data_IF_344953814761
#
_entry.id   IF_344953814761
#
_cell.length_a   1.000
_cell.length_b   1.000
_cell.length_c   1.000
_cell.angle_alpha   90.00
_cell.angle_beta   90.00
_cell.angle_gamma   90.00
#
_symmetry.space_group_name_H-M   'P 1'
#
loop_
_entity.id
_entity.type
_entity.pdbx_description
1 polymer ?
#
# COMPACT_ATOMS: atom_id res chain seq x y z
N UNK A 1 -15.15 0.02 9.82
CA UNK A 1 -14.52 -0.22 9.16
C UNK A 1 -12.95 -0.59 9.39
N UNK A 2 -12.48 -1.81 8.96
CA UNK A 2 -10.95 -1.55 9.15
C UNK A 2 -10.65 -0.85 8.07
N UNK A 3 -9.41 0.40 8.22
CA UNK A 3 -8.76 1.04 7.78
C UNK A 3 -7.49 0.75 7.53
N UNK A 4 -6.53 0.50 6.53
CA UNK A 4 -5.60 -0.06 5.90
C UNK A 4 -4.47 0.66 6.66
N UNK A 5 -3.78 0.05 7.81
CA UNK A 5 -2.71 1.18 8.13
C UNK A 5 -1.61 2.04 7.46
N UNK A 6 -0.89 2.54 7.48
CA UNK A 6 -0.35 3.54 7.38
C UNK A 6 1.31 2.83 7.40
N UNK A 7 1.62 1.42 7.43
CA UNK A 7 2.75 0.60 7.33
C UNK A 7 2.60 0.21 6.05
N UNK A 8 0.92 -0.52 6.34
CA UNK A 8 0.33 -1.30 4.76
C UNK A 8 0.64 -0.36 3.00
N UNK A 9 -0.26 0.83 3.60
CA UNK A 9 -0.35 1.62 2.43
C UNK A 9 1.59 2.35 2.09
N UNK A 10 2.24 2.28 3.18
CA UNK A 10 3.54 2.85 2.63
C UNK A 10 4.35 1.54 2.02
N UNK A 11 4.41 0.37 2.28
CA UNK A 11 4.89 -0.89 1.69
C UNK A 11 4.12 -1.12 0.36
N UNK A 12 2.60 -0.49 -0.12
CA UNK A 12 2.17 -1.22 -0.79
C UNK A 12 2.40 -0.12 -1.92
N UNK A 13 2.54 1.77 -1.64
CA UNK A 13 3.17 3.00 -2.25
C UNK A 13 4.23 2.73 -2.54
N UNK A 14 5.46 2.19 -2.27
CA UNK A 14 6.70 1.80 -2.35
C UNK A 14 6.32 0.89 -3.44
N UNK A 15 5.87 -0.32 -3.51
CA UNK A 15 6.02 -1.66 -4.63
C UNK A 15 5.68 -0.98 -5.56
N UNK A 16 4.33 -0.53 -5.69
CA UNK A 16 3.58 0.61 -6.99
C UNK A 16 5.03 1.47 -7.46
N UNK A 17 5.49 2.35 -6.95
CA UNK A 17 6.45 3.33 -7.17
C UNK A 17 7.53 2.48 -8.04
N UNK A 18 8.05 1.66 -7.33
CA UNK A 18 9.30 0.68 -7.58
C UNK A 18 9.12 0.21 -9.01
N UNK A 19 7.57 -0.36 -8.89
CA UNK A 19 7.45 -0.92 -10.41
C UNK A 19 7.62 -0.22 -11.57
N UNK A 20 6.71 1.06 -11.08
CA UNK A 20 6.42 2.18 -11.92
C UNK A 20 8.03 3.00 -12.61
N UNK A 21 9.12 2.16 -11.72
CA UNK A 21 10.23 3.45 -12.77
C UNK A 21 10.98 4.13 -11.49
N UNK A 22 10.56 3.97 -10.47
CA UNK A 22 10.50 5.37 -9.13
C UNK A 22 10.63 6.57 -10.01
N UNK A 23 9.02 7.23 -10.10
CA UNK A 23 9.56 8.60 -10.89
C UNK A 23 9.06 9.02 -9.46
N UNK A 24 9.97 10.26 -9.91
CA UNK A 24 10.31 11.33 -8.76
C UNK A 24 8.85 12.50 -8.53
N UNK A 25 8.59 13.08 -7.69
CA UNK A 25 7.31 14.01 -7.20
C UNK A 25 6.07 12.84 -7.37
N UNK A 26 6.11 11.45 -7.59
CA UNK A 26 5.01 10.99 -8.20
C UNK A 26 4.40 9.69 -6.84
N UNK A 27 5.33 10.08 -5.68
CA UNK A 27 4.70 9.73 -4.69
C UNK A 27 3.94 9.54 -3.72
N UNK A 28 3.12 10.76 -3.71
CA UNK A 28 1.79 11.08 -3.23
C UNK A 28 0.90 10.51 -3.90
N UNK A 29 0.91 10.16 -5.46
CA UNK A 29 -0.31 9.60 -6.28
C UNK A 29 -0.26 8.05 -5.75
N UNK A 30 0.90 7.41 -6.03
CA UNK A 30 0.93 5.51 -5.25
C UNK A 30 0.61 5.67 -4.08
N UNK A 31 0.69 6.50 -3.29
CA UNK A 31 0.04 6.63 -1.96
C UNK A 31 -1.36 6.28 -1.60
N UNK A 32 -1.90 7.46 -2.23
CA UNK A 32 -3.46 7.41 -2.71
C UNK A 32 -4.02 5.87 -3.25
N UNK A 33 -3.16 5.80 -4.20
CA UNK A 33 -3.55 4.39 -5.04
C UNK A 33 -3.58 3.12 -3.95
N UNK A 34 -2.38 3.09 -3.67
CA UNK A 34 -2.20 2.09 -2.08
C UNK A 34 -3.23 2.33 -1.49
N UNK A 35 -3.81 3.14 -0.96
CA UNK A 35 -4.76 3.62 0.25
C UNK A 35 -5.79 2.94 0.18
N UNK A 36 -6.56 3.15 -1.65
CA UNK A 36 -7.78 2.78 -2.48
C UNK A 36 -7.49 1.37 -2.80
N UNK A 37 -6.56 1.36 -2.82
CA UNK A 37 -6.21 -0.56 -3.64
C UNK A 37 -6.31 -1.38 -2.12
N UNK A 38 -5.68 -0.91 -0.72
CA UNK A 38 -5.86 -1.85 0.05
C UNK A 38 -7.03 -1.56 0.89
N UNK A 39 -7.85 -0.42 0.55
CA UNK A 39 -9.20 0.01 1.35
C UNK A 39 -10.45 -1.27 0.66
N UNK A 40 -10.10 -1.05 -0.86
CA UNK A 40 -11.02 -2.31 -1.45
C UNK A 40 -10.52 -4.21 -1.75
N UNK A 41 -9.11 -3.92 -1.17
CA UNK A 41 -8.51 -5.74 -0.67
C UNK A 41 -9.04 -6.23 0.85
N UNK A 42 -8.93 -5.25 1.50
CA UNK A 42 -9.38 -5.68 3.38
C UNK A 42 -11.00 -6.25 2.96
N UNK A 43 -11.76 -5.91 2.13
CA UNK A 43 -12.97 -6.92 2.07
C UNK A 43 -12.60 -8.66 1.91
N UNK A 44 -11.89 -9.08 1.60
CA UNK A 44 -11.69 -10.46 0.94
C UNK A 44 -10.44 -11.11 2.00
N UNK A 45 -9.79 -10.55 2.87
CA UNK A 45 -8.61 -11.59 3.38
C UNK A 45 -8.21 -10.46 4.65
N UNK A 46 -9.03 -11.00 5.99
CA UNK A 46 -7.92 -10.86 7.15
C UNK A 46 -6.74 -12.10 6.88
N UNK A 47 -5.73 -11.34 7.24
CA UNK A 47 -4.34 -12.40 8.04
C UNK A 47 -3.31 -12.10 6.52
N UNK A 48 -2.12 -11.56 6.43
CA UNK A 48 -1.10 -12.08 6.10
C UNK A 48 0.30 -11.02 6.88
N UNK A 49 0.12 -11.40 8.36
CA UNK A 49 1.41 -11.52 8.76
C UNK A 49 2.12 -12.93 8.57
N UNK A 50 3.57 -12.76 8.19
CA UNK A 50 4.53 -11.81 9.18
C UNK A 50 5.83 -10.99 9.41
N UNK A 51 6.63 -11.20 10.77
CA UNK A 51 7.95 -10.50 11.20
C UNK A 51 8.73 -10.45 10.07
N UNK A 52 9.50 -9.26 10.36
CA UNK A 52 10.99 -8.76 10.41
C UNK A 52 11.65 -7.94 11.32
N UNK A 53 11.57 -8.41 12.34
CA UNK A 53 12.83 -8.13 13.52
C UNK A 53 12.95 -9.21 14.68
#
# INVERSE_FOLDING_TARGET
MAYPTEEQIRSRAHQLWEQAGKPEGREDEFWRLAEQELLNEDKSSPVRTPDNL
#
